data_IF_440333290877
#
_entry.id   IF_440333290877
#
_cell.length_a   1.000
_cell.length_b   1.000
_cell.length_c   1.000
_cell.angle_alpha   90.00
_cell.angle_beta   90.00
_cell.angle_gamma   90.00
#
_symmetry.space_group_name_H-M   'P 1'
#
loop_
_entity.id
_entity.type
_entity.pdbx_description
1 polymer ?
#
# COMPACT_ATOMS: atom_id res chain seq x y z
N UNK A 1 8.42 -11.11 26.44
CA UNK A 1 7.42 -9.99 26.15
C UNK A 1 7.65 -9.94 24.78
N UNK A 2 7.03 -10.44 23.86
CA UNK A 2 7.36 -9.80 22.32
C UNK A 2 6.34 -8.77 21.94
N UNK A 3 6.86 -7.70 21.58
CA UNK A 3 6.21 -6.39 21.35
C UNK A 3 4.69 -6.60 19.65
N UNK A 4 3.72 -6.49 20.33
CA UNK A 4 3.29 -6.59 18.81
C UNK A 4 2.61 -4.99 18.31
N UNK A 5 3.12 -5.05 16.97
CA UNK A 5 2.48 -3.55 16.30
C UNK A 5 1.34 -3.43 15.95
N UNK A 6 0.70 -2.58 16.05
CA UNK A 6 -0.84 -1.77 15.74
C UNK A 6 -0.21 -0.99 14.06
N UNK A 7 -0.59 -1.23 13.36
CA UNK A 7 -1.20 -0.18 12.35
C UNK A 7 -2.42 -0.02 11.88
N UNK A 8 -3.46 1.27 12.16
CA UNK A 8 -4.47 1.51 11.59
C UNK A 8 -4.72 2.38 10.20
N UNK A 9 -5.46 2.00 9.56
CA UNK A 9 -5.99 2.79 7.92
C UNK A 9 -7.05 3.21 8.22
N UNK A 10 -7.40 4.52 7.40
CA UNK A 10 -8.79 4.59 7.57
C UNK A 10 -9.05 5.95 6.37
N UNK A 11 -10.00 5.70 5.57
CA UNK A 11 -10.17 6.36 4.05
C UNK A 11 -11.80 7.19 3.91
N UNK A 12 -11.96 7.88 3.51
CA UNK A 12 -12.97 8.38 3.09
C UNK A 12 -13.03 9.15 1.84
N UNK A 13 -13.55 8.80 1.20
CA UNK A 13 -13.94 9.27 -0.20
C UNK A 13 -15.18 9.65 -0.62
N UNK A 14 -15.08 11.13 -1.12
CA UNK A 14 -16.38 11.79 -1.76
C UNK A 14 -16.22 12.53 -3.01
N UNK A 15 -16.92 12.10 -3.71
CA UNK A 15 -17.21 12.69 -5.05
C UNK A 15 -17.99 14.24 -5.39
N UNK A 16 -18.05 14.52 -6.35
CA UNK A 16 -18.74 15.62 -6.63
C UNK A 16 -19.89 14.93 -7.30
N UNK A 17 -20.95 15.19 -7.89
CA UNK A 17 -22.29 15.06 -8.36
C UNK A 17 -21.37 14.48 -9.88
N UNK A 18 -22.25 13.05 -10.68
CA UNK A 18 -21.35 12.62 -11.47
C UNK A 18 -21.42 10.81 -11.41
N UNK A 19 -20.57 10.76 -12.65
CA UNK A 19 -20.25 9.03 -12.91
C UNK A 19 -18.89 8.99 -11.79
N UNK A 20 -18.81 9.63 -11.37
CA UNK A 20 -17.80 8.70 -9.94
C UNK A 20 -18.38 8.63 -8.98
N UNK A 21 -19.28 10.04 -8.43
CA UNK A 21 -20.02 9.29 -7.17
C UNK A 21 -21.02 7.73 -6.67
N UNK A 22 -21.05 7.02 -7.55
CA UNK A 22 -21.24 5.63 -7.19
C UNK A 22 -20.32 5.41 -6.61
N UNK A 23 -18.49 5.48 -7.01
CA UNK A 23 -17.95 4.99 -6.46
C UNK A 23 -16.79 5.44 -5.11
N UNK A 24 -17.85 6.29 -4.73
CA UNK A 24 -17.28 6.90 -3.12
C UNK A 24 -17.22 6.19 -1.84
N UNK A 25 -17.19 6.28 -1.02
CA UNK A 25 -17.17 5.10 0.54
C UNK A 25 -16.48 5.65 1.28
N UNK A 26 -15.93 4.52 2.56
CA UNK A 26 -15.56 5.24 4.11
C UNK A 26 -15.37 3.63 4.33
N UNK A 27 -14.53 3.47 5.03
CA UNK A 27 -13.57 2.51 5.58
C UNK A 27 -12.34 2.74 6.43
N UNK A 28 -12.43 1.46 7.42
CA UNK A 28 -11.35 1.23 8.45
C UNK A 28 -10.59 0.39 8.62
N UNK A 29 -9.44 -0.44 8.69
CA UNK A 29 -9.06 -1.24 9.10
C UNK A 29 -7.91 -1.04 9.74
N UNK A 30 -7.89 -2.25 10.84
CA UNK A 30 -6.64 -2.38 11.92
C UNK A 30 -6.42 -3.82 11.86
N UNK A 31 -4.89 -3.31 11.61
CA UNK A 31 -3.57 -4.66 11.46
C UNK A 31 -3.25 -4.64 12.50
N UNK A 32 -2.64 -5.72 13.31
CA UNK A 32 -2.22 -6.20 14.13
C UNK A 32 -1.15 -7.49 13.44
N UNK A 33 0.33 -6.91 13.75
CA UNK A 33 1.54 -7.35 13.39
C UNK A 33 2.48 -7.91 14.56
N UNK A 34 3.03 -8.96 14.35
CA UNK A 34 3.26 -9.96 15.07
C UNK A 34 3.71 -11.11 14.41
N UNK A 35 5.15 -11.64 15.68
CA UNK A 35 5.45 -12.58 15.09
C UNK A 35 4.80 -14.27 14.99
N UNK A 36 4.52 -14.90 14.09
CA UNK A 36 3.85 -16.53 14.30
C UNK A 36 2.49 -16.02 13.92
N UNK A 37 2.09 -14.93 13.33
CA UNK A 37 0.44 -14.96 12.68
C UNK A 37 0.27 -15.67 11.11
N UNK A 38 -0.93 -16.06 10.89
CA UNK A 38 -1.47 -16.64 9.64
C UNK A 38 -0.66 -16.18 8.29
N UNK A 39 -0.46 -15.14 7.92
CA UNK A 39 -0.21 -14.36 7.02
C UNK A 39 1.42 -13.38 7.27
N UNK A 40 2.22 -14.54 6.12
CA UNK A 40 3.42 -13.93 6.19
C UNK A 40 3.84 -13.22 5.36
N UNK A 41 4.91 -11.77 5.24
CA UNK A 41 5.66 -11.08 3.83
C UNK A 41 7.04 -11.67 3.79
N UNK A 42 6.89 -11.72 2.60
CA UNK A 42 8.72 -11.93 1.70
C UNK A 42 9.36 -11.01 1.62
N UNK A 43 10.20 -11.05 2.53
CA UNK A 43 11.07 -10.03 2.45
C UNK A 43 11.49 -9.27 1.28
N UNK A 44 12.49 -10.76 0.02
CA UNK A 44 12.85 -10.53 -1.12
C UNK A 44 11.88 -10.00 -2.14
N UNK A 45 10.57 -10.43 -2.06
CA UNK A 45 9.46 -10.76 -3.29
C UNK A 45 8.97 -9.02 -2.76
N UNK A 46 9.46 -8.15 -3.56
CA UNK A 46 8.85 -6.75 -3.31
C UNK A 46 9.20 -5.76 -4.81
N UNK A 47 8.54 -5.14 -5.27
CA UNK A 47 8.57 -3.90 -6.24
C UNK A 47 7.91 -3.10 -6.24
N UNK A 48 8.39 -1.74 -5.89
CA UNK A 48 8.07 -0.48 -5.73
C UNK A 48 7.86 0.78 -7.48
N UNK A 49 7.34 1.35 -7.62
CA UNK A 49 7.21 2.09 -8.66
C UNK A 49 6.75 3.53 -7.90
N UNK A 50 7.14 4.42 -8.30
CA UNK A 50 6.73 6.48 -7.89
C UNK A 50 6.97 7.01 -9.21
N UNK A 51 5.99 7.97 -9.44
CA UNK A 51 6.21 8.63 -10.45
C UNK A 51 5.34 10.15 -11.08
N UNK A 52 5.77 10.98 -11.14
CA UNK A 52 5.30 12.37 -10.64
C UNK A 52 4.18 12.68 -12.00
N UNK A 53 2.70 12.08 -11.50
CA UNK A 53 1.99 11.63 -13.06
C UNK A 53 0.62 12.56 -11.45
N UNK A 54 -0.12 13.48 -12.40
CA UNK A 54 -1.26 14.15 -11.72
C UNK A 54 -2.82 13.63 -12.54
N UNK A 55 -3.14 12.25 -12.18
CA UNK A 55 -4.18 11.68 -12.37
C UNK A 55 -4.96 11.58 -11.34
N UNK A 56 -4.82 11.84 -10.07
CA UNK A 56 -5.53 11.83 -9.40
C UNK A 56 -5.15 12.99 -8.09
N UNK A 57 -5.86 13.93 -7.55
CA UNK A 57 -5.52 14.39 -6.57
C UNK A 57 -6.15 15.94 -6.30
N UNK A 58 -6.10 16.50 -5.62
CA UNK A 58 -6.86 17.52 -4.77
C UNK A 58 -6.48 18.87 -5.21
N UNK A 59 -6.25 19.42 -6.42
CA UNK A 59 -5.93 21.10 -6.63
C UNK A 59 -6.76 21.92 -5.38
N UNK A 60 -8.05 22.38 -5.48
CA UNK A 60 -8.67 23.14 -4.56
C UNK A 60 -8.87 22.36 -2.85
N UNK A 61 -7.61 23.22 -2.14
CA UNK A 61 -7.49 22.81 -0.41
C UNK A 61 -9.02 23.00 0.45
N UNK A 62 -10.14 24.11 -0.68
CA UNK A 62 -11.33 24.40 -0.12
C UNK A 62 -12.85 23.07 -0.08
N UNK A 63 -11.91 22.34 -1.19
CA UNK A 63 -12.88 20.86 -1.84
C UNK A 63 -12.55 19.68 -0.75
N UNK A 64 -13.85 18.81 -0.63
CA UNK A 64 -13.30 17.51 -0.61
C UNK A 64 -13.18 16.54 -1.71
N UNK A 65 -13.83 17.18 -2.91
CA UNK A 65 -13.45 16.94 -4.72
C UNK A 65 -12.30 16.67 -5.05
N UNK A 66 -11.86 15.62 -5.43
CA UNK A 66 -10.85 15.17 -6.30
C UNK A 66 -10.87 15.22 -7.68
N UNK A 67 -9.66 16.06 -8.70
CA UNK A 67 -9.48 16.10 -9.82
C UNK A 67 -9.00 14.71 -10.60
N UNK A 68 -9.63 14.55 -11.49
CA UNK A 68 -9.57 13.22 -11.98
C UNK A 68 -9.03 13.39 -13.32
N UNK A 69 -8.13 12.67 -13.90
CA UNK A 69 -7.56 12.22 -15.91
C UNK A 69 -7.50 10.87 -15.60
N UNK A 70 -7.63 10.30 -17.05
CA UNK A 70 -7.37 8.79 -17.08
C UNK A 70 -5.82 8.99 -18.04
N UNK A 71 -4.91 7.79 -17.00
CA UNK A 71 -4.09 6.99 -18.19
C UNK A 71 -3.01 6.81 -17.45
N UNK A 72 -2.33 6.30 -16.34
CA UNK A 72 -1.08 6.14 -15.65
C UNK A 72 -1.33 4.96 -14.80
N UNK A 73 -2.43 4.30 -14.85
CA UNK A 73 -2.53 3.17 -13.66
C UNK A 73 -1.70 1.77 -14.14
N UNK A 74 -1.66 1.40 -15.54
CA UNK A 74 -0.56 0.76 -16.36
C UNK A 74 0.28 0.36 -16.45
N UNK A 75 1.27 1.65 -16.21
CA UNK A 75 2.33 1.86 -16.25
C UNK A 75 3.30 1.28 -14.69
N UNK A 76 2.54 1.45 -13.82
CA UNK A 76 3.12 1.77 -12.49
C UNK A 76 3.10 -0.15 -12.34
N UNK A 77 1.30 -0.48 -12.66
CA UNK A 77 1.71 -2.48 -12.51
C UNK A 77 2.85 -2.76 -13.47
N UNK A 78 2.96 -2.53 -14.56
CA UNK A 78 4.13 -3.37 -15.88
C UNK A 78 5.50 -3.11 -14.85
N UNK A 79 5.48 -1.88 -14.39
CA UNK A 79 6.99 -1.59 -13.99
C UNK A 79 7.16 -2.73 -12.82
N UNK A 80 5.86 -2.14 -11.49
CA UNK A 80 6.30 -3.15 -10.17
C UNK A 80 5.89 -4.76 -10.39
N UNK A 81 5.70 -6.06 -11.44
CA UNK A 81 5.81 -6.60 -12.10
C UNK A 81 6.72 -6.90 -12.49
N UNK A 82 7.93 -6.08 -13.31
CA UNK A 82 8.87 -6.49 -13.80
C UNK A 82 9.90 -6.18 -12.62
N UNK A 83 10.10 -5.51 -11.93
CA UNK A 83 10.75 -5.17 -10.63
C UNK A 83 10.78 -6.56 -9.64
N UNK A 84 9.59 -7.25 -9.74
CA UNK A 84 9.72 -8.58 -8.76
C UNK A 84 9.99 -9.55 -9.27
N UNK A 85 9.67 -9.66 -10.83
CA UNK A 85 10.77 -10.57 -11.58
C UNK A 85 12.22 -10.80 -11.57
N UNK A 86 12.65 -9.47 -11.77
CA UNK A 86 13.79 -9.15 -11.78
C UNK A 86 15.06 -8.49 -10.61
N UNK A 87 14.15 -8.67 -9.82
CA UNK A 87 15.05 -7.77 -8.50
C UNK A 87 15.41 -9.05 -7.53
N UNK A 88 15.91 -10.33 -8.02
CA UNK A 88 16.80 -10.82 -7.13
C UNK A 88 17.94 -10.60 -7.85
N UNK A 89 18.74 -9.69 -8.51
CA UNK A 89 19.89 -9.29 -8.99
C UNK A 89 20.36 -7.84 -8.83
N UNK A 90 19.38 -6.83 -8.41
CA UNK A 90 19.36 -5.13 -7.68
C UNK A 90 20.01 -5.61 -5.88
N UNK A 91 21.38 -5.12 -6.46
CA UNK A 91 22.27 -4.93 -4.98
C UNK A 91 21.75 -3.45 -4.23
N UNK A 92 21.23 -3.76 -3.41
CA UNK A 92 21.05 -2.75 -2.51
C UNK A 92 22.51 -2.71 -1.68
N UNK A 93 23.03 -1.85 -1.65
CA UNK A 93 23.90 -1.28 -0.80
C UNK A 93 24.11 -1.36 0.54
N UNK A 94 25.02 -2.78 0.73
CA UNK A 94 26.10 -2.01 2.13
C UNK A 94 24.88 -2.16 3.89
N UNK A 95 24.24 -2.35 3.20
CA UNK A 95 23.02 -2.47 5.04
C UNK A 95 22.11 -4.33 5.17
N UNK A 96 22.34 -4.80 4.44
CA UNK A 96 22.01 -6.20 4.62
C UNK A 96 21.95 -7.18 5.06
N UNK A 97 23.04 -6.72 6.20
CA UNK A 97 23.87 -7.69 7.03
C UNK A 97 22.65 -7.18 8.39
N UNK A 98 21.50 -7.69 8.56
CA UNK A 98 20.63 -7.52 9.38
C UNK A 98 20.05 -9.33 9.63
N UNK A 99 21.03 -10.02 10.01
CA UNK A 99 20.77 -11.17 10.25
C UNK A 99 19.99 -12.28 10.08
N UNK A 100 20.59 -13.12 9.30
CA UNK A 100 20.21 -15.02 9.01
C UNK A 100 19.25 -15.01 10.22
N UNK A 101 18.41 -14.66 11.02
CA UNK A 101 17.64 -15.06 12.22
C UNK A 101 16.56 -14.54 12.07
N UNK A 102 15.27 -15.49 11.57
CA UNK A 102 13.92 -15.68 10.89
C UNK A 102 13.49 -14.33 12.28
N UNK A 103 13.12 -13.53 11.72
CA UNK A 103 11.70 -13.39 11.92
C UNK A 103 10.45 -12.37 11.01
N UNK A 104 10.02 -13.79 10.70
CA UNK A 104 8.83 -13.68 9.91
C UNK A 104 8.20 -12.84 10.69
N UNK A 105 7.66 -11.37 10.33
CA UNK A 105 6.97 -10.53 10.59
C UNK A 105 5.48 -10.89 10.08
N UNK A 106 4.15 -11.50 10.80
CA UNK A 106 3.43 -12.04 10.26
C UNK A 106 2.01 -11.23 10.58
N UNK A 107 0.88 -11.10 9.90
CA UNK A 107 -0.39 -10.45 9.97
C UNK A 107 -1.56 -10.71 10.78
N UNK A 108 -2.51 -10.78 11.20
CA UNK A 108 -3.84 -10.37 11.60
C UNK A 108 -4.51 -8.86 11.18
N UNK A 109 -5.73 -9.43 10.82
CA UNK A 109 -6.60 -8.47 9.88
C UNK A 109 -7.65 -8.22 11.10
N UNK A 110 -8.63 -6.89 11.50
CA UNK A 110 -9.46 -6.83 11.56
C UNK A 110 -10.20 -5.72 10.47
N UNK A 111 -11.53 -6.03 10.13
CA UNK A 111 -12.26 -5.02 9.49
C UNK A 111 -13.43 -4.51 9.88
N UNK A 112 -13.57 -3.42 10.21
CA UNK A 112 -14.47 -2.40 10.50
C UNK A 112 -15.48 -2.05 9.78
N UNK A 113 -16.34 -2.78 8.98
CA UNK A 113 -17.54 -2.42 8.81
C UNK A 113 -18.92 -2.17 8.94
N UNK A 114 -19.68 -0.78 9.12
CA UNK A 114 -20.90 -0.51 8.96
C UNK A 114 -21.59 -1.30 8.07
#
# INVERSE_FOLDING_TARGET
MLPLLHLATTAIVVYAEGPAQPTGGAAAIAILIGPDAPITFEGRVRGTYMAHDYYFYKPNLASEYTAFEFGCHLHGIQSRRFNIRHGNEAILDGSDVINSGRVKRRLLFFVAKN
#
